data_IF_981138399663
#
_entry.id   IF_981138399663
#
_cell.length_a   1.000
_cell.length_b   1.000
_cell.length_c   1.000
_cell.angle_alpha   90.00
_cell.angle_beta   90.00
_cell.angle_gamma   90.00
#
_symmetry.space_group_name_H-M   'P 1'
#
loop_
_entity.id
_entity.type
_entity.pdbx_description
1 polymer ?
#
# COMPACT_ATOMS: atom_id res chain seq x y z
N UNK A 1 -7.64 13.89 -4.11
CA UNK A 1 -6.57 14.09 -2.89
C UNK A 1 -8.05 13.82 -1.33
N UNK A 2 -8.70 14.71 -1.38
CA UNK A 2 -9.75 15.03 -0.12
C UNK A 2 -10.32 13.34 -0.05
N UNK A 3 -10.90 12.84 -1.08
CA UNK A 3 -11.61 11.41 -0.98
C UNK A 3 -10.79 10.11 -1.11
N UNK A 4 -9.34 10.29 -0.87
CA UNK A 4 -8.59 9.20 -1.19
C UNK A 4 -8.46 9.22 0.74
N UNK A 5 -7.98 10.58 1.42
CA UNK A 5 -7.70 10.87 2.31
C UNK A 5 -8.99 10.10 3.51
N UNK A 6 -10.30 10.58 2.76
CA UNK A 6 -11.31 10.35 3.79
C UNK A 6 -11.67 8.88 3.56
N UNK A 7 -10.98 8.09 3.00
CA UNK A 7 -11.29 6.51 2.90
C UNK A 7 -10.57 6.01 3.32
N UNK A 8 -9.63 6.91 3.21
CA UNK A 8 -7.83 5.83 4.50
C UNK A 8 -8.51 6.01 5.66
N UNK A 9 -8.91 7.60 5.91
CA UNK A 9 -9.16 7.83 7.80
C UNK A 9 -10.62 6.51 7.95
N UNK A 10 -11.84 6.36 7.23
CA UNK A 10 -12.55 5.52 7.51
C UNK A 10 -12.20 4.16 7.91
N UNK A 11 -10.80 3.25 6.70
CA UNK A 11 -10.22 2.25 6.87
C UNK A 11 -9.38 2.40 8.36
N UNK A 12 -8.80 2.82 8.86
CA UNK A 12 -8.33 3.16 9.93
C UNK A 12 -8.61 2.90 11.19
N UNK A 13 -9.85 3.98 10.85
CA UNK A 13 -10.65 3.92 12.48
C UNK A 13 -11.31 2.17 12.60
N UNK A 14 -11.97 2.29 11.07
CA UNK A 14 -12.62 0.55 11.19
C UNK A 14 -11.56 -0.18 11.84
N UNK A 15 -10.20 -0.38 11.09
CA UNK A 15 -9.76 -1.48 11.16
C UNK A 15 -9.22 -1.40 13.38
N UNK A 16 -9.05 -0.52 14.01
CA UNK A 16 -9.27 -0.25 15.26
C UNK A 16 -10.13 -0.67 15.89
N UNK A 17 -11.19 0.21 15.54
CA UNK A 17 -12.55 -0.51 16.47
C UNK A 17 -12.97 -2.04 16.05
N UNK A 18 -12.41 -2.83 14.72
CA UNK A 18 -12.61 -4.41 14.73
C UNK A 18 -11.38 -5.28 15.74
N UNK A 19 -10.35 -4.59 15.82
CA UNK A 19 -9.04 -4.67 16.36
C UNK A 19 -9.43 -4.80 18.12
N UNK A 20 -10.42 -3.55 18.84
CA UNK A 20 -10.64 -3.63 20.11
C UNK A 20 -11.47 -4.61 20.11
N UNK A 21 -13.06 -4.66 19.63
CA UNK A 21 -13.99 -5.89 19.94
C UNK A 21 -13.47 -7.32 19.76
N UNK A 22 -12.61 -7.44 18.94
CA UNK A 22 -11.92 -8.81 18.50
C UNK A 22 -10.86 -8.79 19.90
N UNK A 23 -10.32 -7.82 20.18
CA UNK A 23 -9.63 -8.16 21.59
C UNK A 23 -10.42 -8.39 22.67
N UNK A 24 -11.39 -7.50 22.96
CA UNK A 24 -12.13 -8.03 24.20
C UNK A 24 -13.27 -9.24 23.84
N UNK A 25 -13.43 -9.45 22.81
CA UNK A 25 -14.18 -10.71 22.75
C UNK A 25 -13.37 -12.13 23.11
N UNK A 26 -12.12 -12.20 22.68
CA UNK A 26 -10.72 -13.19 22.82
C UNK A 26 -10.50 -13.03 24.30
N UNK A 27 -10.34 -11.67 24.69
CA UNK A 27 -9.66 -11.87 26.29
C UNK A 27 -9.46 -11.53 27.32
N UNK A 28 -11.54 -10.94 27.10
CA UNK A 28 -12.43 -10.26 27.87
C UNK A 28 -11.40 -8.98 28.45
N UNK A 29 -10.00 -8.71 27.89
CA UNK A 29 -9.92 -7.54 28.49
C UNK A 29 -9.16 -6.87 26.89
N UNK A 30 -9.02 -5.14 27.23
CA UNK A 30 -8.31 -4.61 26.61
C UNK A 30 -7.01 -4.67 26.89
N UNK A 31 -6.07 -4.98 25.73
CA UNK A 31 -4.52 -5.60 25.84
C UNK A 31 -3.96 -4.73 24.50
N UNK A 32 -3.30 -3.54 24.78
CA UNK A 32 -3.21 -2.48 24.14
C UNK A 32 -1.59 -3.30 23.06
N UNK A 33 -1.18 -4.39 24.11
CA UNK A 33 0.45 -4.89 23.14
C UNK A 33 -0.29 -5.63 22.40
N UNK A 34 -1.33 -6.39 22.54
CA UNK A 34 -1.88 -7.29 21.77
C UNK A 34 -3.06 -6.90 20.60
N UNK A 35 -3.13 -5.73 20.64
CA UNK A 35 -4.24 -4.87 20.16
C UNK A 35 -2.92 -4.23 18.66
N UNK A 36 -1.89 -3.61 19.60
CA UNK A 36 -0.75 -3.27 18.87
C UNK A 36 -0.20 -4.56 17.50
N UNK A 37 0.15 -5.44 18.32
CA UNK A 37 0.83 -6.35 17.50
C UNK A 37 0.24 -7.11 16.63
N UNK A 38 -1.23 -7.18 15.89
CA UNK A 38 -2.15 -7.36 15.33
C UNK A 38 -2.42 -6.14 14.38
N UNK A 39 -1.89 -4.96 14.77
CA UNK A 39 -2.30 -3.76 14.05
C UNK A 39 -1.21 -3.95 13.08
N UNK A 40 0.40 -4.06 13.51
CA UNK A 40 1.14 -4.42 12.82
C UNK A 40 1.12 -4.96 11.76
N UNK A 41 0.63 -6.41 12.27
CA UNK A 41 0.52 -7.29 11.12
C UNK A 41 -0.48 -6.78 9.70
N UNK A 42 -1.55 -6.17 10.36
CA UNK A 42 -2.80 -5.47 9.26
C UNK A 42 -1.38 -4.62 8.80
N UNK A 43 -1.31 -3.21 9.24
CA UNK A 43 -0.60 -2.45 8.43
C UNK A 43 0.55 -3.09 7.58
N UNK A 44 1.62 -4.43 8.07
CA UNK A 44 2.05 -4.43 6.86
C UNK A 44 1.74 -5.37 5.40
N UNK A 45 0.69 -5.94 5.98
CA UNK A 45 -0.23 -6.65 4.93
C UNK A 45 -0.90 -6.11 4.05
N UNK A 46 -1.36 -4.88 4.16
CA UNK A 46 -1.93 -3.34 3.31
C UNK A 46 -0.72 -3.06 2.66
N UNK A 47 0.37 -2.60 2.88
CA UNK A 47 1.31 -2.07 2.58
C UNK A 47 1.89 -3.17 0.97
N UNK A 48 1.82 -4.46 1.61
CA UNK A 48 2.16 -5.76 1.19
C UNK A 48 1.26 -5.69 -0.03
N UNK A 49 -0.11 -5.50 -0.34
CA UNK A 49 -1.22 -5.31 -1.02
C UNK A 49 -1.10 -4.55 -1.96
N UNK A 50 -0.72 -3.26 -1.69
CA UNK A 50 -0.24 -2.09 -2.44
C UNK A 50 0.54 -1.95 -3.23
N UNK A 51 1.75 -2.86 -3.17
CA UNK A 51 2.71 -3.13 -4.07
C UNK A 51 2.19 -3.31 -5.72
N UNK A 52 2.69 -3.41 -6.41
CA UNK A 52 2.27 -3.71 -7.53
C UNK A 52 2.95 -4.95 -7.79
N UNK A 53 2.44 -5.93 -7.47
CA UNK A 53 3.31 -7.60 -7.81
C UNK A 53 3.69 -7.76 -9.09
N UNK A 54 2.74 -7.23 -9.97
CA UNK A 54 3.20 -8.05 -11.52
C UNK A 54 4.42 -7.08 -11.74
N UNK A 55 4.15 -5.45 -11.61
CA UNK A 55 5.98 -4.94 -11.87
C UNK A 55 6.87 -5.64 -11.34
N UNK A 56 7.07 -6.13 -9.71
CA UNK A 56 8.02 -6.73 -9.24
C UNK A 56 8.81 -8.01 -10.09
N UNK A 57 7.57 -8.74 -10.18
CA UNK A 57 7.91 -9.89 -11.39
C UNK A 57 8.47 -9.76 -13.02
N UNK A 58 7.83 -9.30 -13.15
CA UNK A 58 8.19 -8.74 -14.73
C UNK A 58 9.61 -7.55 -14.76
N UNK A 59 9.80 -7.17 -13.94
CA UNK A 59 10.67 -5.94 -13.89
C UNK A 59 11.73 -6.31 -13.08
N UNK A 60 11.89 -7.30 -12.86
CA UNK A 60 12.95 -8.00 -11.52
C UNK A 60 13.72 -7.11 -10.10
N UNK A 61 12.61 -6.51 -9.87
CA UNK A 61 12.97 -5.21 -8.80
C UNK A 61 12.59 -4.24 -9.30
N UNK A 62 13.03 -3.96 -10.48
CA UNK A 62 13.40 -2.36 -11.08
C UNK A 62 11.85 -1.42 -11.15
N UNK A 63 10.94 -2.27 -10.99
CA UNK A 63 9.37 -1.51 -10.63
C UNK A 63 8.96 -1.41 -9.50
N UNK A 64 9.84 -0.88 -8.23
CA UNK A 64 9.83 -1.02 -7.14
C UNK A 64 9.82 0.72 -7.20
N UNK A 65 10.63 1.58 -8.06
CA UNK A 65 10.76 2.66 -8.16
C UNK A 65 9.62 3.04 -9.27
N UNK A 66 8.92 3.88 -8.58
CA UNK A 66 7.45 4.42 -8.97
C UNK A 66 7.44 5.31 -9.67
N UNK A 67 7.29 5.60 -10.89
CA UNK A 67 7.09 7.21 -11.46
C UNK A 67 8.25 7.75 -12.04
N UNK A 68 8.91 7.59 -11.47
CA UNK A 68 10.09 8.53 -11.42
C UNK A 68 10.98 7.18 -12.80
N UNK A 69 11.38 8.20 -13.89
CA UNK A 69 12.41 7.94 -15.26
C UNK A 69 12.56 7.01 -14.84
N UNK A 70 12.55 5.36 -14.92
CA UNK A 70 13.94 4.83 -15.32
C UNK A 70 14.99 6.04 -16.14
N UNK A 71 16.68 5.79 -15.51
CA UNK A 71 17.49 6.46 -16.14
C UNK A 71 17.63 5.79 -17.16
N UNK A 72 16.82 5.44 -18.55
CA UNK A 72 17.51 4.62 -19.58
C UNK A 72 18.29 4.49 -20.30
N UNK A 73 19.53 3.79 -19.96
CA UNK A 73 20.56 4.18 -21.59
C UNK A 73 20.38 4.23 -22.83
N UNK A 74 21.49 5.08 -23.27
CA UNK A 74 21.52 6.03 -24.23
C UNK A 74 21.43 5.12 -25.33
N UNK A 75 20.81 4.31 -25.34
CA UNK A 75 20.11 3.40 -26.63
C UNK A 75 18.66 3.65 -27.16
N UNK A 76 18.85 4.53 -27.84
CA UNK A 76 17.77 4.63 -28.67
C UNK A 76 16.63 3.83 -29.56
N UNK A 77 16.90 2.50 -29.66
CA UNK A 77 15.92 1.67 -29.77
C UNK A 77 15.51 0.94 -28.56
N UNK A 78 16.22 0.62 -27.34
CA UNK A 78 15.49 -0.26 -26.29
C UNK A 78 15.06 0.77 -26.11
N UNK A 79 15.05 2.35 -25.97
CA UNK A 79 14.56 3.59 -25.39
C UNK A 79 12.60 3.59 -26.12
N UNK A 80 12.74 3.59 -27.33
CA UNK A 80 11.43 3.26 -27.74
C UNK A 80 10.60 2.15 -27.71
N UNK A 81 11.14 0.94 -27.55
CA UNK A 81 10.46 -0.52 -26.73
C UNK A 81 9.87 -0.29 -25.25
N UNK A 82 10.75 0.24 -24.34
CA UNK A 82 10.10 0.64 -23.31
C UNK A 82 9.81 1.59 -23.23
N UNK A 83 9.70 2.81 -23.54
CA UNK A 83 8.35 4.08 -24.08
C UNK A 83 7.27 3.21 -24.73
N UNK A 84 6.98 2.51 -25.34
CA UNK A 84 5.91 2.17 -25.76
C UNK A 84 5.38 1.25 -25.21
N UNK A 85 5.78 0.21 -24.41
CA UNK A 85 5.59 -0.46 -22.89
C UNK A 85 5.14 0.09 -22.20
N UNK A 86 5.44 1.34 -21.51
CA UNK A 86 5.65 2.39 -20.92
C UNK A 86 4.34 2.79 -21.04
N UNK A 87 3.87 3.36 -22.14
CA UNK A 87 3.01 4.22 -22.69
C UNK A 87 1.21 2.96 -22.39
N UNK A 88 1.58 2.17 -23.24
CA UNK A 88 0.58 0.82 -22.64
C UNK A 88 -0.15 0.79 -21.46
N UNK A 89 0.89 0.46 -20.54
CA UNK A 89 0.97 0.46 -19.29
C UNK A 89 0.28 1.35 -18.47
N UNK A 90 0.46 2.60 -18.66
CA UNK A 90 -0.10 3.86 -18.70
C UNK A 90 -1.54 3.97 -18.51
N UNK A 91 -1.65 3.34 -20.24
CA UNK A 91 -2.76 3.75 -20.62
C UNK A 91 -3.86 2.61 -20.35
N UNK A 92 -3.45 1.40 -19.96
CA UNK A 92 -4.30 0.08 -19.31
C UNK A 92 -4.51 0.31 -17.65
N UNK A 93 -3.87 1.18 -16.91
CA UNK A 93 -3.25 1.73 -15.18
C UNK A 93 -4.89 2.08 -15.40
N UNK A 94 -5.92 2.32 -15.03
CA UNK A 94 -7.09 2.91 -14.55
C UNK A 94 -6.86 3.66 -13.62
N UNK A 95 -7.25 5.20 -13.73
CA UNK A 95 -6.72 5.78 -12.24
C UNK A 95 -7.53 5.70 -10.97
N UNK A 96 -8.06 4.65 -11.29
CA UNK A 96 -9.39 3.74 -10.33
C UNK A 96 -7.82 2.71 -9.32
N UNK A 97 -7.27 2.21 -9.97
CA UNK A 97 -6.18 1.31 -9.28
C UNK A 97 -5.06 1.83 -8.89
N UNK A 98 -5.05 3.62 -9.53
CA UNK A 98 -3.30 4.62 -8.43
C UNK A 98 -4.41 4.38 -7.09
N UNK A 99 -5.29 4.96 -7.00
CA UNK A 99 -6.22 5.48 -6.30
C UNK A 99 -6.51 4.35 -5.08
N UNK A 100 -6.80 3.04 -5.45
CA UNK A 100 -6.81 2.25 -4.32
C UNK A 100 -5.05 1.73 -4.09
N UNK A 101 -3.97 1.53 -4.38
CA UNK A 101 -2.66 1.47 -4.02
C UNK A 101 -2.78 2.81 -2.99
N UNK A 102 -3.23 4.04 -3.49
CA UNK A 102 -2.69 5.34 -2.79
C UNK A 102 -3.57 4.97 -1.26
N UNK A 103 -4.23 4.56 -1.54
CA UNK A 103 -5.16 4.53 0.01
C UNK A 103 -4.63 3.17 0.83
N UNK A 104 -4.61 2.21 0.03
CA UNK A 104 -4.19 1.01 1.03
C UNK A 104 -2.39 1.62 1.77
N UNK A 105 -1.96 2.33 0.66
CA UNK A 105 -0.56 2.87 1.27
C UNK A 105 -0.61 4.15 2.59
N UNK A 106 -1.58 4.82 2.41
CA UNK A 106 -1.34 5.69 3.62
C UNK A 106 -2.21 4.95 4.88
N UNK A 107 -3.34 4.26 4.29
CA UNK A 107 -4.12 3.34 5.41
C UNK A 107 -3.10 2.27 6.47
N UNK A 108 -1.78 1.46 5.53
CA UNK A 108 -1.38 0.56 6.20
C UNK A 108 -0.08 1.72 7.00
N UNK A 109 0.19 2.75 6.13
CA UNK A 109 1.30 3.67 6.78
C UNK A 109 0.88 3.59 8.22
N UNK A 110 -0.40 4.79 8.44
CA UNK A 110 -0.91 5.37 9.31
C UNK A 110 -1.24 4.18 10.44
N UNK A 111 -1.75 2.98 10.11
CA UNK A 111 -1.87 2.02 11.16
C UNK A 111 -0.53 1.87 12.00
N UNK A 112 0.66 1.12 10.94
CA UNK A 112 1.54 1.03 11.35
C UNK A 112 2.18 2.01 12.42
N UNK A 113 1.89 3.14 12.11
CA UNK A 113 2.54 4.58 13.23
C UNK A 113 2.13 4.53 14.00
N UNK A 114 0.46 3.86 14.26
CA UNK A 114 -0.45 4.16 15.65
C UNK A 114 0.48 2.61 16.53
N UNK A 115 0.45 1.71 15.82
CA UNK A 115 0.39 0.14 16.17
C UNK A 115 2.14 0.39 17.10
N UNK A 116 3.12 1.56 16.20
CA UNK A 116 4.42 1.24 16.76
C UNK A 116 4.47 1.55 18.45
N UNK A 117 3.60 2.80 18.34
CA UNK A 117 3.39 3.45 19.89
C UNK A 117 2.51 2.52 20.68
N UNK A 118 1.87 1.37 20.55
CA UNK A 118 1.15 0.80 20.79
C UNK A 118 1.78 -0.89 21.71
N UNK A 119 2.86 -0.82 20.98
CA UNK A 119 3.63 -1.95 21.32
C UNK A 119 4.83 -1.49 22.03
#
# INVERSE_FOLDING_TARGET
MLKILKVSFFLVVGSYTILLLFSYLLSGRLDASIIGMWGLLIGFSLLIAALPFHKIVFFGGRGIMGAQSPEIPHDEHLHHKVYKEYEKERKAESPKTRQHQDVLSITGIAIILIAVFMV
#
